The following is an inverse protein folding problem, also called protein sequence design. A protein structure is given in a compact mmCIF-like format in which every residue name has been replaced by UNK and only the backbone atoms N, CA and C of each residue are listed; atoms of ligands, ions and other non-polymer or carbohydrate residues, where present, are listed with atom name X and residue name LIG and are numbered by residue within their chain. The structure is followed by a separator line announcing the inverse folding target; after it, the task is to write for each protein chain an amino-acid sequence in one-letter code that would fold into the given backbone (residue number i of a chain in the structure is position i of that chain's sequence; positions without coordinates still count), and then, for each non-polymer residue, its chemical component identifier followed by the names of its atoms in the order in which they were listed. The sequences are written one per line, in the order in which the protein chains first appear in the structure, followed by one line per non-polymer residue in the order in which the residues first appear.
data_IF_721855538365
#
_entry.id   IF_721855538365
#
_cell.length_a   1.000
_cell.length_b   1.000
_cell.length_c   1.000
_cell.angle_alpha   90.00
_cell.angle_beta   90.00
_cell.angle_gamma   90.00
#
_symmetry.space_group_name_H-M   'P 1'
#
loop_
_entity.id
_entity.type
_entity.pdbx_description
1 polymer ?
#
# COMPACT_ATOMS: atom_id res chain seq x y z
N UNK A 1 -9.89 3.28 -14.72
CA UNK A 1 -9.21 4.49 -14.27
C UNK A 1 -7.56 3.86 -14.75
N UNK A 2 -6.99 4.73 -16.05
CA UNK A 2 -5.43 4.26 -15.80
C UNK A 2 -4.88 5.76 -15.75
N UNK A 3 -3.46 5.58 -15.82
CA UNK A 3 -2.36 6.54 -15.86
C UNK A 3 -2.44 6.47 -17.18
N UNK A 4 -1.47 8.19 -18.03
CA UNK A 4 -1.52 7.79 -19.14
C UNK A 4 0.49 8.31 -18.78
N UNK A 5 0.76 9.03 -17.93
CA UNK A 5 2.45 9.35 -17.50
C UNK A 5 2.83 9.38 -16.64
N UNK A 6 3.66 8.84 -16.22
CA UNK A 6 4.14 8.82 -14.44
C UNK A 6 5.46 9.32 -14.93
N UNK A 7 6.13 10.72 -14.23
CA UNK A 7 6.70 11.66 -13.54
C UNK A 7 7.86 11.52 -12.06
N UNK A 8 9.41 11.29 -12.47
CA UNK A 8 9.40 11.31 -11.01
C UNK A 8 11.04 11.85 -11.00
N UNK A 9 10.99 13.02 -10.44
CA UNK A 9 12.38 13.71 -9.69
C UNK A 9 12.90 13.49 -8.77
N UNK A 10 13.54 13.30 -8.24
CA UNK A 10 15.04 13.07 -7.33
C UNK A 10 13.98 11.91 -6.75
N UNK A 11 13.53 10.83 -7.04
CA UNK A 11 12.45 9.65 -6.04
C UNK A 11 13.41 8.46 -6.07
N UNK A 12 13.78 8.32 -4.90
CA UNK A 12 14.27 6.85 -4.36
C UNK A 12 15.73 6.52 -5.29
N UNK A 13 16.12 5.79 -6.45
CA UNK A 13 17.17 5.84 -6.94
C UNK A 13 17.05 6.45 -8.62
N UNK A 14 16.08 7.19 -9.01
CA UNK A 14 15.49 7.63 -9.97
C UNK A 14 15.50 8.90 -9.70
N UNK A 15 16.65 9.74 -10.78
CA UNK A 15 17.08 11.01 -10.79
C UNK A 15 16.02 11.68 -11.59
N UNK A 16 15.95 11.08 -12.06
CA UNK A 16 14.38 11.31 -13.62
C UNK A 16 13.75 10.25 -14.15
N UNK A 17 12.75 10.30 -14.00
CA UNK A 17 12.18 9.05 -15.19
C UNK A 17 11.17 10.08 -15.56
N UNK A 18 10.55 9.66 -16.86
CA UNK A 18 9.35 9.92 -17.69
C UNK A 18 9.09 8.71 -18.01
N UNK A 19 8.03 8.53 -18.01
CA UNK A 19 7.71 6.74 -18.41
C UNK A 19 5.34 7.47 -18.82
N UNK A 20 5.38 6.92 -20.59
CA UNK A 20 4.29 6.99 -20.75
C UNK A 20 3.75 5.78 -20.93
N UNK A 21 2.51 5.42 -20.41
CA UNK A 21 1.72 4.37 -20.27
C UNK A 21 0.46 4.54 -21.21
N UNK A 22 0.17 3.03 -21.30
CA UNK A 22 -1.42 2.95 -22.16
C UNK A 22 -2.28 1.93 -21.46
N UNK A 23 -3.50 1.96 -21.39
CA UNK A 23 -4.04 0.98 -21.01
C UNK A 23 -3.55 -0.46 -21.24
N UNK A 24 -4.05 -1.81 -20.91
CA UNK A 24 -3.07 -3.06 -20.55
C UNK A 24 -2.18 -3.06 -19.78
N UNK A 25 -1.18 -3.87 -19.91
CA UNK A 25 -0.14 -4.54 -19.64
C UNK A 25 1.29 -3.79 -19.46
N UNK A 26 1.97 -3.09 -18.42
CA UNK A 26 3.32 -2.52 -18.79
C UNK A 26 4.43 -3.35 -17.86
N UNK A 27 5.79 -4.11 -18.10
CA UNK A 27 6.81 -4.73 -17.16
C UNK A 27 7.63 -3.89 -17.78
N UNK A 28 8.54 -4.14 -16.11
CA UNK A 28 9.45 -3.45 -15.87
C UNK A 28 10.10 -4.63 -15.38
N UNK A 29 11.56 -4.92 -16.49
CA UNK A 29 12.40 -5.66 -16.23
C UNK A 29 13.27 -5.17 -15.99
N UNK A 30 14.48 -6.12 -15.34
CA UNK A 30 15.68 -6.20 -14.28
C UNK A 30 16.19 -6.41 -12.91
N UNK A 31 17.45 -6.41 -13.30
CA UNK A 31 17.70 -6.92 -11.74
C UNK A 31 17.05 -6.56 -10.68
N UNK A 32 17.79 -7.57 -9.21
CA UNK A 32 17.35 -7.03 -7.98
C UNK A 32 18.38 -5.31 -7.99
N UNK A 33 17.32 -4.10 -7.14
CA UNK A 33 17.79 -3.28 -6.60
C UNK A 33 18.04 -2.08 -7.61
N UNK A 34 17.75 -2.75 -9.07
CA UNK A 34 17.48 -1.32 -10.35
C UNK A 34 16.80 -0.28 -10.16
N UNK A 35 15.42 -0.71 -9.31
CA UNK A 35 14.52 0.67 -9.03
C UNK A 35 13.25 0.54 -9.30
N UNK A 36 12.85 -0.89 -9.88
CA UNK A 36 11.50 -1.26 -10.50
C UNK A 36 10.72 -1.12 -9.42
N UNK A 37 10.60 -1.92 -8.25
CA UNK A 37 9.79 -1.43 -7.25
C UNK A 37 9.47 0.44 -6.67
N UNK A 38 10.30 0.87 -7.42
CA UNK A 38 10.64 2.04 -6.70
C UNK A 38 9.33 3.03 -7.47
N UNK A 39 9.54 2.26 -9.22
CA UNK A 39 8.34 3.13 -9.86
C UNK A 39 7.03 2.57 -9.60
N UNK A 40 6.59 1.56 -8.81
CA UNK A 40 5.06 1.20 -8.72
C UNK A 40 5.33 1.69 -6.97
N UNK A 41 6.29 1.85 -5.90
CA UNK A 41 6.11 2.39 -4.68
C UNK A 41 5.63 3.86 -4.99
N UNK A 42 5.73 5.04 -6.08
CA UNK A 42 5.49 5.78 -6.58
C UNK A 42 4.21 6.28 -6.88
N UNK A 43 4.06 5.23 -7.49
CA UNK A 43 1.97 5.24 -7.76
C UNK A 43 1.26 5.09 -6.39
N UNK A 44 1.54 4.02 -5.73
CA UNK A 44 1.47 3.77 -4.50
C UNK A 44 1.44 5.11 -3.50
N UNK A 45 2.03 5.82 -3.48
CA UNK A 45 2.25 6.88 -2.45
C UNK A 45 1.52 8.23 -3.45
N UNK A 46 1.50 8.27 -4.44
CA UNK A 46 0.02 8.89 -5.24
C UNK A 46 -1.26 8.37 -4.66
N UNK A 47 -1.49 7.09 -4.44
CA UNK A 47 -2.97 6.75 -4.05
C UNK A 47 -3.11 6.63 -2.26
N UNK A 48 -2.33 6.48 -1.56
CA UNK A 48 -2.47 6.69 -0.38
C UNK A 48 -1.79 7.85 0.61
N UNK A 49 -0.70 8.56 -0.17
CA UNK A 49 0.16 9.77 0.39
C UNK A 49 1.03 9.03 1.66
N UNK A 50 1.53 7.70 1.10
CA UNK A 50 2.40 6.07 2.50
C UNK A 50 3.42 5.39 1.23
N UNK A 51 4.58 5.27 1.32
CA UNK A 51 5.46 4.17 0.88
C UNK A 51 4.53 2.80 2.24
N UNK A 52 4.63 1.79 0.82
CA UNK A 52 4.25 0.43 1.80
C UNK A 52 5.48 0.07 2.32
N UNK A 53 6.77 0.14 2.34
CA UNK A 53 8.03 0.22 2.26
C UNK A 53 8.14 0.67 3.62
N UNK A 54 8.39 1.75 3.62
CA UNK A 54 9.05 2.90 4.64
C UNK A 54 7.82 3.88 4.77
N UNK A 55 8.25 4.12 6.71
CA UNK A 55 6.95 4.33 7.95
C UNK A 55 7.48 6.04 7.47
N UNK A 56 8.45 6.87 6.73
CA UNK A 56 8.78 8.05 7.27
C UNK A 56 9.18 8.50 5.39
N UNK A 57 9.07 9.87 4.50
CA UNK A 57 8.91 10.17 3.49
C UNK A 57 10.48 10.63 3.30
N UNK A 58 11.69 10.65 4.54
CA UNK A 58 12.99 10.57 3.82
C UNK A 58 13.40 10.03 2.99
N UNK A 59 13.44 8.47 3.35
CA UNK A 59 14.11 7.38 2.74
C UNK A 59 13.85 7.53 0.75
N UNK A 60 12.24 7.97 0.46
CA UNK A 60 11.92 8.55 -1.15
C UNK A 60 12.62 9.56 -1.34
N UNK A 61 13.26 10.42 -0.39
CA UNK A 61 14.30 11.48 -1.33
C UNK A 61 15.11 10.83 -1.86
N UNK A 62 16.11 11.12 -2.96
CA UNK A 62 16.90 10.69 -3.45
C UNK A 62 18.11 11.47 -2.65
N UNK A 63 18.99 10.47 -2.36
CA UNK A 63 20.70 11.15 -1.26
C UNK A 63 20.77 12.31 -2.20
N UNK A 64 21.29 13.62 -1.30
CA UNK A 64 22.11 14.62 -1.96
C UNK A 64 20.81 15.30 -2.21
N UNK A 65 19.72 15.37 -2.62
CA UNK A 65 18.52 16.08 -2.88
C UNK A 65 17.45 16.39 -1.42
N UNK A 66 16.96 17.41 -1.66
CA UNK A 66 15.84 18.19 -0.56
C UNK A 66 14.26 17.74 -0.99
N UNK A 67 14.22 17.44 -2.19
CA UNK A 67 13.30 17.34 -2.68
C UNK A 67 12.70 15.97 -3.58
N UNK A 68 11.66 15.20 -3.23
CA UNK A 68 11.32 14.43 -4.28
C UNK A 68 10.25 14.91 -5.41
N UNK A 69 9.84 14.92 -6.45
CA UNK A 69 8.71 15.01 -6.78
C UNK A 69 8.00 13.92 -7.51
N UNK A 70 6.72 13.61 -7.31
CA UNK A 70 5.98 12.15 -8.32
C UNK A 70 4.73 13.09 -8.59
N UNK A 71 4.79 12.70 -9.82
CA UNK A 71 3.76 13.47 -11.08
C UNK A 71 3.05 12.38 -11.81
N UNK A 72 1.73 12.36 -11.83
CA UNK A 72 0.81 11.59 -12.92
C UNK A 72 -0.16 12.37 -13.78
N UNK A 73 -0.33 11.99 -14.70
CA UNK A 73 -1.65 12.16 -15.60
C UNK A 73 -2.67 11.03 -15.03
N UNK A 74 -3.56 10.97 -15.05
CA UNK A 74 -4.78 10.32 -14.56
C UNK A 74 -5.76 10.45 -16.08
N UNK A 75 -6.01 9.25 -16.05
CA UNK A 75 -7.56 9.24 -16.88
C UNK A 75 -8.30 8.86 -16.20
N UNK A 76 -9.86 8.98 -15.56
CA UNK A 76 -10.45 8.10 -15.05
C UNK A 76 -12.03 8.92 -15.75
N UNK A 77 -13.00 8.04 -15.92
CA UNK A 77 -14.48 8.76 -16.66
C UNK A 77 -14.42 9.79 -17.34
N UNK A 78 -13.45 9.41 -18.37
CA UNK A 78 -13.44 10.59 -19.90
C UNK A 78 -13.08 11.93 -19.20
N UNK A 79 -11.99 11.61 -17.91
CA UNK A 79 -11.46 13.20 -17.39
C UNK A 79 -9.99 12.96 -17.51
N UNK A 80 -9.03 14.20 -18.07
CA UNK A 80 -7.75 13.82 -17.39
C UNK A 80 -7.35 14.62 -16.25
N UNK A 81 -6.65 14.28 -15.14
CA UNK A 81 -6.31 15.25 -14.34
C UNK A 81 -4.82 14.85 -13.93
N UNK A 82 -3.83 15.98 -13.81
CA UNK A 82 -2.44 15.74 -13.39
C UNK A 82 -2.46 16.04 -11.88
N UNK A 83 -1.68 14.84 -11.28
CA UNK A 83 -1.56 15.20 -9.74
C UNK A 83 0.30 15.49 -9.25
N UNK A 84 0.03 16.22 -8.81
CA UNK A 84 1.96 16.11 -8.05
C UNK A 84 1.64 15.98 -6.76
N UNK A 85 3.06 15.50 -6.28
CA UNK A 85 3.47 15.55 -4.80
C UNK A 85 4.92 15.54 -4.76
N UNK A 86 5.24 16.42 -3.88
CA UNK A 86 6.04 17.48 -3.75
C UNK A 86 7.04 16.47 -2.06
N UNK A 87 7.70 15.52 -2.10
CA UNK A 87 8.28 15.03 -0.43
C UNK A 87 9.38 16.44 -0.41
N UNK A 88 9.32 16.82 0.76
CA UNK A 88 10.38 17.87 1.62
C UNK A 88 11.35 17.04 2.66
N UNK A 89 11.96 17.16 2.71
CA UNK A 89 13.23 17.16 3.60
C UNK A 89 12.52 17.99 4.71
N UNK A 90 12.66 17.71 5.47
CA UNK A 90 12.09 18.34 7.12
C UNK A 90 11.29 19.49 7.15
N UNK A 91 10.36 19.70 5.58
CA UNK A 91 9.27 20.66 5.55
C UNK A 91 7.85 19.96 5.65
N UNK A 92 7.01 20.63 5.45
CA UNK A 92 5.14 19.93 4.85
C UNK A 92 5.46 19.85 3.28
N UNK A 93 5.20 18.73 3.11
CA UNK A 93 5.22 18.22 1.56
C UNK A 93 3.84 18.88 1.13
N UNK A 94 3.74 19.30 -0.56
CA UNK A 94 2.90 20.29 -0.79
C UNK A 94 2.06 19.09 -2.46
N UNK A 95 1.10 19.37 -2.40
CA UNK A 95 0.74 18.99 -3.46
C UNK A 95 0.23 19.82 -4.59
N UNK A 96 -0.13 19.22 -5.80
CA UNK A 96 -1.12 20.54 -6.87
C UNK A 96 -1.98 19.08 -7.63
N UNK A 97 -3.17 19.50 -7.97
CA UNK A 97 -3.96 19.05 -8.37
C UNK A 97 -4.34 19.52 -10.16
N UNK A 98 -4.13 19.39 -11.40
CA UNK A 98 -3.87 20.18 -12.32
C UNK A 98 -2.45 21.12 -12.27
N UNK A 99 -3.07 22.22 -12.46
CA UNK A 99 -2.28 23.84 -12.46
C UNK A 99 -2.39 24.29 -11.09
N UNK A 100 -3.52 24.34 -10.11
CA UNK A 100 -3.55 24.81 -8.91
C UNK A 100 -2.81 23.90 -7.65
N UNK A 101 -2.09 24.55 -6.96
CA UNK A 101 -1.83 24.14 -5.39
C UNK A 101 -2.80 23.84 -4.96
N UNK A 102 -2.58 22.43 -4.02
CA UNK A 102 -3.94 21.78 -3.45
C UNK A 102 -3.82 22.88 -1.67
N UNK A 103 -5.08 23.18 -1.09
CA UNK A 103 -4.70 23.48 0.45
C UNK A 103 -4.50 22.56 1.40
N UNK A 104 -4.27 20.97 0.89
CA UNK A 104 -3.66 19.92 2.34
C UNK A 104 -3.47 18.76 0.65
N UNK A 105 -2.21 18.22 1.44
CA UNK A 105 -1.64 16.79 0.49
C UNK A 105 -2.90 16.40 0.43
N UNK A 106 -3.63 16.15 0.94
CA UNK A 106 -4.85 14.92 1.30
C UNK A 106 -5.59 15.14 0.28
N UNK A 107 -6.26 16.46 -0.38
CA UNK A 107 -6.39 17.02 -1.99
C UNK A 107 -6.67 16.44 -2.84
N UNK A 108 -5.61 15.36 -2.93
CA UNK A 108 -4.94 14.78 -4.51
C UNK A 108 -5.39 13.02 -3.93
N UNK A 109 -6.46 12.96 -2.47
CA UNK A 109 -6.71 11.12 -2.98
C UNK A 109 -7.97 11.22 -3.14
N UNK A 110 -7.70 9.94 -3.73
CA UNK A 110 -8.95 8.79 -5.07
C UNK A 110 -8.76 9.96 -6.40
N UNK A 111 -7.66 10.67 -6.66
CA UNK A 111 -7.23 10.65 -8.29
C UNK A 111 -6.63 9.50 -8.84
N UNK A 112 -5.36 9.25 -8.39
CA UNK A 112 -5.08 7.86 -8.40
C UNK A 112 -5.75 6.41 -7.40
N UNK A 113 -5.84 5.76 -7.83
CA UNK A 113 -6.37 4.60 -7.09
C UNK A 113 -6.05 3.26 -7.70
N UNK A 114 -4.97 2.63 -6.74
CA UNK A 114 -4.42 1.27 -7.21
C UNK A 114 -4.88 0.07 -5.71
N UNK A 115 -3.89 -1.10 -6.55
CA UNK A 115 -4.06 -2.16 -5.74
C UNK A 115 -2.32 -2.72 -5.99
N UNK A 116 -1.88 -2.85 -4.85
CA UNK A 116 -0.63 -3.14 -5.11
C UNK A 116 -0.63 -4.72 -4.54
N UNK A 117 0.04 -5.59 -5.27
CA UNK A 117 0.71 -6.87 -4.74
C UNK A 117 2.40 -6.89 -4.21
N UNK A 118 2.38 -7.17 -3.12
CA UNK A 118 4.13 -7.36 -3.03
C UNK A 118 4.16 -8.62 -2.22
N UNK A 119 6.06 -9.04 -1.81
CA UNK A 119 6.18 -10.04 -1.32
C UNK A 119 5.57 -9.60 0.66
N UNK A 120 5.99 -8.18 0.50
CA UNK A 120 5.66 -7.36 1.97
C UNK A 120 4.63 -8.06 2.33
N UNK A 121 3.18 -8.54 1.59
CA UNK A 121 1.75 -8.53 1.98
C UNK A 121 1.62 -9.90 2.80
N UNK A 122 3.01 -10.76 2.83
CA UNK A 122 2.82 -11.86 3.83
C UNK A 122 2.97 -11.46 5.85
N UNK A 123 3.31 -9.86 5.59
CA UNK A 123 2.88 -9.43 6.82
C UNK A 123 1.68 -9.11 7.22
N UNK A 124 0.57 -8.60 6.36
CA UNK A 124 -0.60 -9.16 6.64
C UNK A 124 -1.32 -10.25 7.04
N UNK A 125 -0.84 -11.41 7.12
CA UNK A 125 -1.55 -12.16 7.86
C UNK A 125 -0.29 -13.26 8.60
N UNK A 126 0.73 -12.54 8.81
CA UNK A 126 2.11 -13.08 9.67
C UNK A 126 2.22 -11.92 10.50
N UNK A 127 2.14 -10.86 10.22
CA UNK A 127 2.87 -9.56 11.32
C UNK A 127 1.94 -8.60 11.84
N UNK A 128 2.07 -7.79 12.37
CA UNK A 128 1.47 -7.26 13.55
C UNK A 128 0.81 -6.51 13.32
N UNK A 129 -0.50 -6.38 14.31
CA UNK A 129 -1.93 -5.65 13.96
C UNK A 129 -1.78 -4.34 12.82
N UNK A 130 -0.85 -3.72 12.95
CA UNK A 130 -0.59 -2.22 12.37
C UNK A 130 -0.64 -2.76 10.52
N UNK A 131 -0.03 -3.56 10.33
CA UNK A 131 -0.14 -3.80 9.00
C UNK A 131 -2.20 -4.13 8.46
N UNK A 132 -2.41 -5.05 9.01
CA UNK A 132 -3.52 -4.94 8.77
C UNK A 132 -4.25 -3.84 8.90
N UNK A 133 -4.30 -2.95 9.97
CA UNK A 133 -4.66 -1.55 9.94
C UNK A 133 -4.76 -0.49 9.00
N UNK A 134 -3.28 -0.74 8.75
CA UNK A 134 -2.81 0.53 7.13
C UNK A 134 -3.71 -0.35 6.04
N UNK A 135 -3.77 -1.45 5.74
CA UNK A 135 -4.64 -2.08 5.01
C UNK A 135 -6.22 -1.46 4.76
N UNK A 136 -6.48 -1.56 5.65
CA UNK A 136 -8.11 -1.59 6.00
C UNK A 136 -8.13 0.20 6.00
N UNK A 137 -6.71 0.99 6.54
CA UNK A 137 -7.09 2.57 5.94
C UNK A 137 -7.29 3.12 4.98
N UNK A 138 -5.94 2.15 3.90
CA UNK A 138 -5.70 2.65 2.58
C UNK A 138 -6.73 2.40 1.97
N UNK A 139 -7.87 1.54 1.85
CA UNK A 139 -8.69 1.09 0.90
C UNK A 139 -10.33 2.11 1.55
N UNK A 140 -10.09 2.56 2.37
CA UNK A 140 -10.98 3.20 3.20
C UNK A 140 -10.81 4.67 2.77
N UNK A 141 -8.98 5.37 2.65
CA UNK A 141 -9.20 6.36 1.86
C UNK A 141 -9.39 6.83 0.97
N UNK A 142 -9.04 5.90 -0.05
CA UNK A 142 -8.75 5.28 -1.17
C UNK A 142 -10.47 5.47 -2.24
N UNK A 143 -11.11 5.21 -1.28
CA UNK A 143 -12.58 4.72 -1.47
C UNK A 143 -13.62 6.05 -1.00
N UNK A 144 -13.05 6.50 0.20
CA UNK A 144 -13.82 8.09 0.89
C UNK A 144 -12.22 9.03 1.36
N UNK A 145 -11.83 9.57 0.39
CA UNK A 145 -10.98 10.70 0.80
C UNK A 145 -11.18 11.46 1.77
N UNK A 146 -12.45 11.78 2.35
CA UNK A 146 -12.51 12.45 3.84
C UNK A 146 -12.03 12.20 4.76
N UNK A 147 -12.21 10.64 4.83
CA UNK A 147 -11.97 9.54 5.76
C UNK A 147 -10.13 10.27 6.20
N UNK A 148 -9.63 10.41 5.16
CA UNK A 148 -8.03 10.51 5.44
C UNK A 148 -7.56 11.78 6.18
N UNK A 149 -8.79 12.60 6.41
CA UNK A 149 -8.79 14.07 7.33
C UNK A 149 -8.62 13.54 8.95
N UNK A 150 -9.34 12.53 8.79
CA UNK A 150 -9.47 12.12 10.13
C UNK A 150 -8.98 11.31 10.67
N UNK A 151 -8.59 10.49 9.69
CA UNK A 151 -7.08 9.68 10.22
C UNK A 151 -5.84 10.36 10.84
N UNK A 152 -5.13 11.94 9.93
CA UNK A 152 -4.48 12.52 9.89
C UNK A 152 -5.01 13.50 11.01
N UNK A 153 -6.08 13.81 11.50
CA UNK A 153 -6.02 14.80 12.72
C UNK A 153 -6.27 13.74 14.26
N UNK A 154 -6.89 12.34 13.75
CA UNK A 154 -6.47 10.96 14.65
C UNK A 154 -5.42 10.96 15.71
N UNK A 155 -4.04 10.86 14.28
CA UNK A 155 -2.94 10.29 14.35
C UNK A 155 -2.38 11.90 15.58
N UNK A 156 -2.83 13.06 15.25
CA UNK A 156 -2.20 14.67 15.59
C UNK A 156 -2.90 14.38 17.18
N UNK A 157 -3.99 14.48 17.26
CA UNK A 157 -4.33 14.23 18.65
C UNK A 157 -3.92 13.04 19.43
N UNK A 158 -3.86 11.74 19.20
CA UNK A 158 -2.83 10.92 19.66
C UNK A 158 -1.73 11.09 20.54
N UNK A 159 -0.84 11.74 19.19
CA UNK A 159 0.65 12.31 19.33
C UNK A 159 0.84 12.95 20.90
N UNK A 160 -0.10 14.15 20.77
CA UNK A 160 -0.43 14.87 21.82
C UNK A 160 -1.28 14.40 23.15
N UNK A 161 -1.89 13.74 23.08
CA UNK A 161 -2.59 13.20 24.22
C UNK A 161 -1.50 11.74 24.90
N UNK A 162 -0.79 11.33 24.06
CA UNK A 162 0.36 10.36 24.71
C UNK A 162 1.67 11.17 25.19
N UNK A 163 1.68 12.53 24.85
CA UNK A 163 2.85 13.41 24.95
C UNK A 163 2.35 13.66 26.80
N UNK A 164 1.17 13.98 26.93
CA UNK A 164 0.75 14.74 27.88
C UNK A 164 0.89 13.36 28.89
N UNK A 165 0.23 12.26 28.44
CA UNK A 165 0.19 11.22 29.71
C UNK A 165 1.84 11.05 30.15
N UNK A 166 2.45 10.90 29.33
CA UNK A 166 4.29 10.73 29.39
C UNK A 166 4.66 11.59 30.48
N UNK A 167 4.28 12.78 30.11
CA UNK A 167 4.54 13.84 30.91
C UNK A 167 4.03 13.78 32.57
N UNK A 168 2.69 13.62 32.60
CA UNK A 168 2.03 13.40 33.67
C UNK A 168 2.34 12.35 34.77
N UNK A 169 2.64 10.91 33.65
CA UNK A 169 3.43 9.72 34.36
C UNK A 169 5.03 10.09 35.13
N UNK A 170 5.52 10.60 34.33
CA UNK A 170 6.58 11.00 34.89
C UNK A 170 6.91 12.02 36.07
N UNK A 171 6.23 12.92 36.29
CA UNK A 171 5.90 14.22 37.01
C UNK A 171 5.56 13.18 38.51
N UNK A 172 4.37 12.61 38.31
CA UNK A 172 3.56 11.62 39.11
C UNK A 172 5.05 10.64 39.98
N UNK A 173 5.81 10.36 39.00
CA UNK A 173 6.99 9.53 39.81
C UNK A 173 8.05 10.15 40.45
N UNK A 174 8.02 11.32 39.98
CA UNK A 174 8.85 12.34 40.94
C UNK A 174 8.13 13.23 42.12
N UNK A 175 7.32 12.21 42.50
CA UNK A 175 6.57 13.10 43.71
C UNK A 175 5.88 14.43 43.71
N UNK A 176 5.71 15.03 42.66
CA UNK A 176 4.78 16.52 42.27
C UNK A 176 3.84 16.36 42.06
N UNK A 177 2.84 15.94 42.87
CA UNK A 177 1.43 15.58 42.18
C UNK A 177 0.19 16.41 41.57
N UNK A 178 0.31 18.04 42.50
CA UNK A 178 -0.26 18.98 41.86
C UNK A 178 0.27 19.78 40.49
N UNK A 179 1.73 19.37 40.01
CA UNK A 179 2.19 20.03 38.79
C UNK A 179 1.40 18.62 37.94
N UNK A 180 1.19 17.34 38.10
CA UNK A 180 0.64 16.34 37.70
C UNK A 180 -1.24 16.68 36.78
N UNK A 181 -1.64 17.08 38.32
CA UNK A 181 -2.82 17.38 38.53
C UNK A 181 -3.40 18.55 37.82
N UNK A 182 -2.73 19.07 37.06
CA UNK A 182 -3.07 20.48 36.32
C UNK A 182 -2.48 19.86 34.98
N UNK A 183 -1.56 19.04 34.60
CA UNK A 183 -1.31 18.32 33.03
C UNK A 183 -2.84 17.70 33.01
N UNK A 184 -3.07 16.79 33.97
CA UNK A 184 -4.34 16.22 33.33
C UNK A 184 -5.81 16.62 33.53
N UNK A 185 -5.60 18.09 33.43
CA UNK A 185 -6.70 18.50 33.79
C UNK A 185 -7.54 19.06 31.86
N UNK A 186 -6.62 18.93 31.35
CA UNK A 186 -6.48 18.93 29.93
C UNK A 186 -6.84 17.58 29.27
N UNK A 187 -6.70 16.55 29.97
CA UNK A 187 -6.96 15.54 29.14
C UNK A 187 -8.49 14.98 28.88
N UNK A 188 -9.11 15.34 29.62
CA UNK A 188 -11.03 14.88 28.95
C UNK A 188 -11.08 16.11 27.85
N UNK A 189 -10.50 16.81 27.53
CA UNK A 189 -10.80 17.79 26.45
C UNK A 189 -9.72 16.57 25.21
N UNK A 190 -8.81 16.29 25.14
CA UNK A 190 -8.18 15.08 24.62
C UNK A 190 -8.77 13.90 24.35
N UNK A 191 -9.59 13.20 25.26
CA UNK A 191 -10.36 11.74 25.64
C UNK A 191 -11.20 12.60 23.98
N UNK A 192 -12.47 13.38 24.84
CA UNK A 192 -13.52 14.09 23.61
C UNK A 192 -13.29 13.52 22.13
N UNK A 193 -11.83 14.33 21.62
CA UNK A 193 -11.88 14.57 20.53
C UNK A 193 -11.03 13.37 20.03
N UNK A 194 -10.26 12.40 21.01
CA UNK A 194 -9.74 10.86 20.10
C UNK A 194 -10.98 10.20 20.34
N UNK A 195 -12.12 10.13 21.20
CA UNK A 195 -13.07 9.27 20.55
C UNK A 195 -14.04 9.81 19.64
N UNK A 196 -14.30 11.32 19.46
CA UNK A 196 -14.79 11.41 18.05
C UNK A 196 -14.28 10.94 16.82
N UNK A 197 -13.61 11.96 16.97
CA UNK A 197 -12.36 11.00 15.28
C UNK A 197 -11.81 9.38 15.24
N UNK A 198 -12.00 8.48 16.85
CA UNK A 198 -11.94 7.34 16.76
C UNK A 198 -13.06 6.21 16.16
N UNK A 199 -14.14 7.00 16.78
CA UNK A 199 -15.51 6.16 16.41
C UNK A 199 -15.53 6.32 15.04
N UNK A 200 -15.86 7.37 14.11
CA UNK A 200 -15.33 7.52 12.91
C UNK A 200 -14.82 6.25 11.96
N UNK A 201 -13.55 6.22 12.73
CA UNK A 201 -12.67 5.30 12.56
C UNK A 201 -12.62 3.79 12.16
N UNK A 202 -13.48 3.77 13.38
CA UNK A 202 -13.87 2.36 14.03
C UNK A 202 -15.09 1.83 13.34
N UNK A 203 -15.68 2.70 13.16
CA UNK A 203 -17.10 2.62 12.31
C UNK A 203 -17.01 2.33 10.66
N UNK A 204 -16.07 3.06 10.33
CA UNK A 204 -15.74 3.35 8.46
C UNK A 204 -14.93 1.99 8.14
N UNK A 205 -14.08 1.10 9.18
CA UNK A 205 -13.31 0.19 8.85
C UNK A 205 -14.24 -0.66 9.56
N UNK A 206 -15.37 -1.07 9.85
CA UNK A 206 -16.70 -2.21 10.28
C UNK A 206 -17.05 -2.17 8.68
N UNK A 207 -17.47 -0.89 8.71
CA UNK A 207 -18.74 -0.94 7.20
C UNK A 207 -17.77 -1.82 6.27
N UNK A 208 -16.53 -1.12 5.93
CA UNK A 208 -15.61 -1.38 4.85
C UNK A 208 -15.24 -3.22 5.05
N UNK A 209 -15.09 -3.67 6.25
CA UNK A 209 -14.81 -5.00 6.78
C UNK A 209 -16.20 -5.81 5.88
N UNK A 210 -17.12 -5.27 6.18
CA UNK A 210 -18.46 -6.27 5.79
C UNK A 210 -18.61 -6.28 4.43
N UNK A 211 -18.04 -5.18 3.65
CA UNK A 211 -18.25 -5.50 2.19
C UNK A 211 -16.89 -5.92 1.45
N UNK A 212 -16.02 -6.20 2.36
CA UNK A 212 -15.01 -6.75 2.51
C UNK A 212 -15.05 -7.97 2.04
N UNK A 213 -15.04 -8.58 3.13
CA UNK A 213 -15.34 -10.29 3.82
C UNK A 213 -16.01 -11.05 2.37
N UNK A 214 -17.12 -11.11 1.92
CA UNK A 214 -17.42 -11.93 1.22
C UNK A 214 -16.50 -11.90 0.00
N UNK A 215 -15.91 -11.09 -0.52
CA UNK A 215 -14.76 -10.50 -1.78
C UNK A 215 -13.77 -11.67 -1.26
N UNK A 216 -13.24 -11.01 0.14
CA UNK A 216 -11.99 -11.98 0.34
C UNK A 216 -11.91 -13.49 0.53
N UNK A 217 -13.17 -13.87 0.68
CA UNK A 217 -13.59 -15.67 1.35
C UNK A 217 -13.71 -15.96 -0.19
N UNK A 218 -14.31 -15.52 -1.18
CA UNK A 218 -14.74 -16.01 -2.01
C UNK A 218 -13.22 -16.31 -2.98
N UNK A 219 -12.68 -15.29 -3.33
CA UNK A 219 -11.07 -14.84 -3.64
C UNK A 219 -10.39 -16.08 -2.74
N UNK A 220 -10.26 -16.16 -1.81
CA UNK A 220 -9.61 -17.16 -1.26
C UNK A 220 -9.72 -18.68 -1.33
N UNK A 221 -11.11 -18.84 -1.55
CA UNK A 221 -11.92 -20.03 -2.45
C UNK A 221 -11.47 -21.05 -3.57
N UNK A 222 -11.18 -19.84 -4.20
CA UNK A 222 -10.83 -19.74 -5.93
C UNK A 222 -9.04 -20.03 -5.67
N UNK A 223 -8.22 -19.57 -4.83
CA UNK A 223 -7.16 -19.49 -4.85
C UNK A 223 -6.56 -21.08 -3.82
N UNK A 224 -7.31 -21.50 -2.91
CA UNK A 224 -6.93 -22.48 -2.39
C UNK A 224 -8.07 -23.68 -2.03
N UNK A 225 -8.80 -24.19 -2.96
CA UNK A 225 -9.87 -24.87 -2.83
C UNK A 225 -10.22 -25.80 -1.89
N UNK A 226 -8.89 -26.56 -1.80
CA UNK A 226 -8.60 -27.82 -0.28
C UNK A 226 -8.46 -27.15 0.51
N UNK A 227 -8.30 -26.03 0.87
CA UNK A 227 -7.66 -25.23 2.55
C UNK A 227 -9.04 -25.21 2.99
N UNK A 228 -8.76 -24.98 4.65
CA UNK A 228 -9.80 -24.38 5.74
C UNK A 228 -10.54 -23.30 5.03
N UNK A 229 -11.61 -23.03 5.03
CA UNK A 229 -12.31 -21.65 4.92
C UNK A 229 -11.54 -20.69 5.77
N UNK A 230 -11.43 -19.51 4.90
CA UNK A 230 -11.30 -18.07 5.36
C UNK A 230 -12.22 -17.14 5.71
N UNK A 231 -11.74 -16.70 7.00
CA UNK A 231 -12.73 -15.91 8.02
C UNK A 231 -12.09 -14.67 8.39
N UNK A 232 -12.55 -13.31 8.10
CA UNK A 232 -12.23 -12.29 8.69
C UNK A 232 -12.83 -11.62 9.76
N UNK A 233 -12.61 -11.36 10.89
CA UNK A 233 -13.50 -10.27 12.23
C UNK A 233 -12.88 -9.03 12.10
N UNK A 234 -13.20 -8.61 13.23
CA UNK A 234 -12.86 -7.19 13.05
C UNK A 234 -13.12 -7.00 14.96
N UNK A 235 -11.52 -7.35 15.53
CA UNK A 235 -11.34 -6.83 17.15
C UNK A 235 -11.31 -5.71 17.46
N UNK A 236 -12.30 -4.98 18.30
CA UNK A 236 -11.94 -3.86 18.81
C UNK A 236 -11.67 -4.02 20.80
N UNK A 237 -10.52 -3.46 20.42
CA UNK A 237 -9.79 -3.88 21.97
C UNK A 237 -10.40 -2.99 23.30
N UNK A 238 -11.65 -3.17 22.79
CA UNK A 238 -12.65 -2.38 24.56
C UNK A 238 -13.23 -3.56 25.37
N UNK A 239 -12.70 -3.73 26.47
CA UNK A 239 -12.90 -4.37 27.28
C UNK A 239 -14.94 -3.99 27.46
N UNK A 240 -16.04 -4.84 26.47
CA UNK A 240 -17.22 -5.08 26.41
C UNK A 240 -17.66 -6.31 27.48
N UNK A 241 -18.85 -5.78 27.86
CA UNK A 241 -19.52 -6.77 27.97
C UNK A 241 -20.06 -7.89 26.52
N UNK A 242 -20.41 -9.42 26.98
CA UNK A 242 -20.46 -10.39 25.80
C UNK A 242 -21.49 -9.85 24.85
N UNK A 243 -22.40 -8.68 24.42
CA UNK A 243 -23.34 -8.48 23.64
C UNK A 243 -22.27 -7.62 22.64
N UNK A 244 -21.50 -7.61 21.84
CA UNK A 244 -20.95 -6.80 21.14
C UNK A 244 -21.35 -5.61 20.81
N UNK A 245 -21.70 -4.06 21.44
CA UNK A 245 -22.20 -3.50 20.45
C UNK A 245 -22.21 -2.93 19.24
N UNK A 246 -23.47 -2.10 18.74
CA UNK A 246 -23.41 -2.20 16.79
C UNK A 246 -22.54 -0.42 16.48
N UNK A 247 -21.25 -1.57 16.62
CA UNK A 247 -20.44 -0.28 16.52
C UNK A 247 -20.13 0.36 15.14
N UNK A 248 -20.51 -0.31 14.35
CA UNK A 248 -21.31 0.63 12.94
C UNK A 248 -22.12 2.03 13.56
N UNK A 249 -22.49 2.17 14.14
CA UNK A 249 -23.39 3.74 14.31
C UNK A 249 -22.21 4.52 14.94
N UNK A 250 -21.35 5.80 14.55
CA UNK A 250 -20.49 6.27 15.09
C UNK A 250 -20.66 7.05 16.36
N UNK A 251 -21.87 7.27 16.66
CA UNK A 251 -22.23 8.25 18.01
C UNK A 251 -22.23 6.73 18.88
N UNK A 252 -22.69 6.02 19.29
CA UNK A 252 -22.71 4.82 19.48
C UNK A 252 -21.23 4.04 19.97
N UNK A 253 -20.10 4.34 18.83
CA UNK A 253 -19.13 4.04 19.03
C UNK A 253 -18.35 5.14 19.93
N UNK A 254 -18.55 6.50 19.90
CA UNK A 254 -17.54 7.20 20.10
C UNK A 254 -18.25 7.18 22.17
N UNK A 255 -19.57 7.19 22.47
CA UNK A 255 -20.19 6.58 23.61
C UNK A 255 -19.28 5.47 24.27
N UNK A 256 -19.17 4.24 23.63
CA UNK A 256 -18.32 3.21 23.87
C UNK A 256 -16.65 3.30 24.77
N UNK A 257 -16.09 4.34 23.24
CA UNK A 257 -14.82 5.00 23.18
C UNK A 257 -14.54 5.96 24.67
N UNK A 258 -15.85 6.84 24.67
CA UNK A 258 -15.13 7.61 26.02
C UNK A 258 -15.28 6.92 27.56
N UNK A 259 -16.44 6.21 27.31
CA UNK A 259 -16.71 5.33 28.64
C UNK A 259 -15.20 3.95 28.72
N UNK A 260 -14.27 3.10 27.97
CA UNK A 260 -13.46 3.22 28.02
C UNK A 260 -12.00 4.12 28.53
N UNK A 261 -12.10 4.90 28.00
CA UNK A 261 -11.37 6.34 28.07
C UNK A 261 -11.23 6.49 29.74
N UNK A 262 -12.44 6.73 30.27
CA UNK A 262 -12.92 6.82 32.01
C UNK A 262 -12.14 5.64 32.39
N UNK A 263 -12.70 4.34 32.12
CA UNK A 263 -12.46 3.36 32.88
C UNK A 263 -10.92 3.21 32.61
N UNK A 264 -10.12 3.28 31.84
CA UNK A 264 -8.72 2.83 31.63
C UNK A 264 -7.73 4.22 32.16
N UNK A 265 -8.51 5.01 32.48
CA UNK A 265 -7.41 6.26 32.94
C UNK A 265 -6.70 6.02 33.67
N UNK A 266 -6.57 5.54 34.86
CA UNK A 266 -5.37 5.37 36.02
C UNK A 266 -4.60 4.70 35.13
N UNK A 267 -4.90 3.28 34.35
CA UNK A 267 -3.39 2.74 33.96
C UNK A 267 -2.93 3.61 32.64
N UNK A 268 -3.47 4.30 32.08
CA UNK A 268 -2.95 5.25 31.28
C UNK A 268 -2.32 6.40 31.67
N UNK A 269 -2.68 6.75 32.75
CA UNK A 269 -1.56 7.98 33.33
C UNK A 269 -0.46 6.91 34.28
N UNK A 270 -0.71 5.76 34.26
CA UNK A 270 0.88 5.03 35.56
C UNK A 270 1.49 4.51 34.57
N UNK A 271 1.36 4.25 33.15
CA UNK A 271 1.52 3.49 32.26
C UNK A 271 2.50 4.84 31.29
N UNK A 272 1.48 5.91 30.96
CA UNK A 272 2.11 7.04 30.53
C UNK A 272 1.88 6.73 28.83
N UNK A 273 1.02 5.70 28.40
CA UNK A 273 0.55 5.42 27.21
C UNK A 273 -1.13 5.09 26.78
N UNK A 274 -1.08 5.66 25.84
CA UNK A 274 -2.78 6.02 25.20
C UNK A 274 -3.06 4.41 25.03
N UNK A 275 -3.74 3.58 25.48
CA UNK A 275 -4.47 2.16 25.53
C UNK A 275 -5.77 2.22 24.86
N UNK A 276 -6.50 2.75 24.54
CA UNK A 276 -7.95 3.15 23.78
C UNK A 276 -8.03 3.89 22.94
N UNK A 277 -8.38 2.98 21.81
CA UNK A 277 -8.91 3.57 20.22
C UNK A 277 -8.26 2.87 19.24
N UNK A 278 -8.41 2.93 18.03
CA UNK A 278 -9.10 1.99 16.78
C UNK A 278 -6.96 2.15 16.76
N UNK A 279 -6.40 3.12 17.24
CA UNK A 279 -4.91 1.93 17.00
C UNK A 279 -4.24 0.95 17.52
N UNK A 280 -4.99 0.97 18.63
CA UNK A 280 -5.38 -0.63 19.34
C UNK A 280 -6.01 -2.29 18.75
N UNK A 281 -7.03 -1.46 17.53
CA UNK A 281 -7.43 -2.60 17.01
C UNK A 281 -6.83 -3.74 16.47
N UNK A 282 -7.95 -4.84 15.84
CA UNK A 282 -7.47 -5.67 14.76
C UNK A 282 -8.36 -6.12 13.91
N UNK A 283 -7.84 -6.34 12.93
CA UNK A 283 -7.83 -7.43 11.43
C UNK A 283 -7.86 -8.84 12.14
N UNK A 284 -8.46 -9.39 12.35
CA UNK A 284 -8.72 -10.59 12.62
C UNK A 284 -8.60 -11.71 11.04
N UNK A 285 -7.96 -12.76 11.00
CA UNK A 285 -7.99 -13.47 9.97
C UNK A 285 -7.35 -15.21 10.48
N UNK A 286 -8.71 -15.51 9.95
CA UNK A 286 -8.62 -17.15 10.23
C UNK A 286 -9.21 -17.91 9.37
N UNK A 287 -8.47 -19.09 9.79
CA UNK A 287 -8.47 -20.32 8.38
C UNK A 287 -9.40 -21.23 9.37
N UNK A 288 -10.69 -21.57 9.34
CA UNK A 288 -11.70 -22.54 10.07
C UNK A 288 -11.50 -21.84 11.14
N UNK A 289 -11.30 -23.23 12.54
CA UNK A 289 -11.85 -21.86 13.70
C UNK A 289 -10.24 -21.29 14.31
N UNK A 290 -8.83 -21.67 13.60
CA UNK A 290 -7.61 -21.29 13.85
C UNK A 290 -7.00 -19.63 13.45
N UNK A 291 -6.73 -19.26 14.12
CA UNK A 291 -6.47 -17.75 13.57
C UNK A 291 -4.99 -18.21 12.47
N UNK A 292 -4.90 -17.35 10.96
CA UNK A 292 -3.83 -17.70 10.27
C UNK A 292 -2.71 -17.14 10.82
N UNK A 293 -2.05 -16.52 11.86
CA UNK A 293 -0.93 -15.94 12.17
C UNK A 293 -0.50 -16.99 12.89
N UNK A 294 0.48 -17.82 12.82
CA UNK A 294 0.85 -19.11 13.45
C UNK A 294 0.12 -20.34 13.14
N UNK A 295 -0.79 -20.59 12.80
CA UNK A 295 -1.37 -21.65 12.22
C UNK A 295 -1.66 -22.31 10.69
N UNK A 296 -1.23 -20.57 9.71
CA UNK A 296 -1.20 -21.16 8.33
C UNK A 296 -0.08 -21.45 7.46
N UNK A 297 0.06 -22.19 7.13
CA UNK A 297 0.76 -22.76 5.98
C UNK A 297 2.05 -21.79 5.14
N UNK A 298 2.76 -21.83 4.48
CA UNK A 298 3.33 -20.76 4.17
C UNK A 298 2.20 -20.84 2.57
N UNK A 299 1.73 -21.78 1.79
CA UNK A 299 1.06 -21.56 0.63
C UNK A 299 -0.58 -20.97 1.17
N UNK A 300 -0.83 -21.44 2.30
CA UNK A 300 -2.26 -21.09 3.12
C UNK A 300 -2.08 -18.89 2.84
N UNK A 301 -0.58 -18.74 3.60
CA UNK A 301 -0.27 -17.92 3.94
C UNK A 301 -0.45 -16.89 2.73
N UNK A 302 0.20 -16.63 1.33
CA UNK A 302 0.07 -16.97 -0.14
C UNK A 302 -1.26 -16.52 -0.26
N UNK A 303 -1.90 -17.68 -0.05
CA UNK A 303 -3.36 -17.63 -0.77
C UNK A 303 -4.10 -16.54 0.10
N UNK A 304 -3.91 -16.92 1.16
CA UNK A 304 -4.51 -15.22 2.14
C UNK A 304 -4.22 -13.71 1.84
N UNK A 305 -3.09 -13.85 1.31
CA UNK A 305 -2.20 -12.16 1.08
C UNK A 305 -2.62 -12.18 -0.17
N UNK A 306 -2.96 -12.71 -0.97
CA UNK A 306 -3.48 -12.56 -2.63
C UNK A 306 -5.26 -12.96 -2.09
N UNK A 307 -5.39 -13.03 -1.82
CA UNK A 307 -7.61 -13.44 -1.33
C UNK A 307 -7.47 -11.25 -0.73
N UNK A 308 -6.59 -10.98 -0.11
CA UNK A 308 -7.02 -10.05 0.37
C UNK A 308 -6.45 -8.63 0.04
N UNK A 309 -6.07 -8.66 -1.22
CA UNK A 309 -6.06 -8.09 -2.19
C UNK A 309 -6.78 -8.10 -3.49
N UNK A 310 -6.87 -9.07 -3.90
CA UNK A 310 -8.18 -9.35 -5.15
C UNK A 310 -9.34 -9.14 -4.50
N UNK A 311 -9.68 -9.21 -2.89
CA UNK A 311 -10.76 -8.92 -2.33
C UNK A 311 -11.55 -7.48 -2.43
N UNK A 312 -10.08 -6.88 -2.51
CA UNK A 312 -9.48 -5.10 -2.31
C UNK A 312 -10.12 -4.58 -4.17
N UNK A 313 -9.41 -5.25 -4.79
CA UNK A 313 -9.61 -4.94 -6.59
C UNK A 313 -11.06 -5.10 -6.94
N UNK A 314 -12.00 -6.20 -6.68
CA UNK A 314 -13.02 -6.21 -6.40
C UNK A 314 -14.12 -5.08 -5.94
N UNK A 315 -13.78 -5.16 -4.42
CA UNK A 315 -14.09 -3.74 -3.86
C UNK A 315 -14.27 -2.59 -4.59
N UNK A 316 -13.09 -2.44 -5.06
CA UNK A 316 -12.85 -1.08 -6.10
C UNK A 316 -14.33 -1.49 -7.29
N UNK A 317 -14.20 -2.55 -7.65
CA UNK A 317 -15.03 -2.62 -8.82
C UNK A 317 -16.46 -2.70 -8.55
N UNK A 318 -17.08 -3.13 -7.59
CA UNK A 318 -18.01 -2.50 -6.68
C UNK A 318 -18.84 -1.11 -6.57
N UNK A 319 -17.64 -0.71 -6.83
CA UNK A 319 -18.02 0.86 -6.91
C UNK A 319 -17.95 2.10 -7.90
N UNK A 320 -17.58 0.86 -9.02
CA UNK A 320 -17.38 0.85 -10.54
C UNK A 320 -16.13 1.76 -11.06
N UNK A 321 -15.27 1.60 -10.08
CA UNK A 321 -13.89 1.98 -9.94
C UNK A 321 -12.26 0.68 -10.23
N UNK A 322 -12.22 1.39 -11.69
CA UNK A 322 -11.38 0.28 -12.35
C UNK A 322 -9.97 0.90 -11.46
N UNK A 323 -9.24 0.13 -10.46
CA UNK A 323 -7.57 0.69 -10.17
C UNK A 323 -6.55 0.26 -11.01
N UNK A 324 -5.55 0.52 -11.00
CA UNK A 324 -4.25 0.28 -11.32
C UNK A 324 -3.93 -0.78 -10.59
N UNK A 325 -3.68 -1.65 -11.16
CA UNK A 325 -2.96 -3.10 -10.64
C UNK A 325 -1.49 -3.04 -10.70
N UNK A 326 -0.74 -3.18 -9.13
CA UNK A 326 0.37 -3.55 -9.46
C UNK A 326 0.81 -4.48 -9.15
N UNK A 327 1.77 -5.39 -9.72
CA UNK A 327 2.39 -6.39 -9.20
C UNK A 327 3.95 -6.60 -9.09
N UNK A 328 4.58 -6.27 -7.82
CA UNK A 328 5.89 -6.34 -7.38
C UNK A 328 7.09 -7.48 -7.45
N UNK A 329 6.88 -8.10 -8.47
CA UNK A 329 8.21 -9.55 -8.39
C UNK A 329 7.32 -10.31 -7.63
N UNK A 330 5.97 -10.59 -8.09
CA UNK A 330 4.61 -11.62 -7.00
C UNK A 330 5.18 -12.88 -7.69
N UNK A 331 5.49 -13.02 -9.00
CA UNK A 331 5.27 -14.35 -10.05
C UNK A 331 6.82 -15.43 -9.91
N UNK A 332 7.24 -14.49 -9.21
CA UNK A 332 9.07 -15.64 -8.38
C UNK A 332 8.30 -16.38 -7.52
N UNK A 333 7.70 -15.53 -6.49
CA UNK A 333 7.02 -16.43 -5.23
C UNK A 333 6.10 -17.40 -5.12
N UNK A 334 5.58 -17.17 -6.18
CA UNK A 334 4.31 -18.05 -6.52
C UNK A 334 3.99 -19.56 -7.38
N UNK A 335 3.30 -20.33 -6.96
CA UNK A 335 3.67 -21.88 -7.32
C UNK A 335 2.74 -21.66 -8.69
N UNK A 336 2.38 -22.83 -9.41
CA UNK A 336 1.54 -22.83 -10.64
C UNK A 336 0.36 -22.26 -10.85
N UNK A 337 -0.21 -22.88 -9.63
CA UNK A 337 -1.78 -21.97 -9.72
C UNK A 337 -1.81 -20.89 -9.11
N UNK A 338 -1.20 -20.85 -8.24
CA UNK A 338 -1.71 -19.18 -7.83
C UNK A 338 -0.85 -17.90 -8.91
N UNK A 339 0.12 -18.29 -9.98
CA UNK A 339 0.46 -17.83 -10.54
C UNK A 339 -0.75 -17.52 -11.96
N UNK A 340 -1.06 -18.82 -12.25
CA UNK A 340 -1.77 -18.68 -13.02
C UNK A 340 -3.62 -17.91 -13.01
N UNK A 341 -4.03 -18.20 -11.22
CA UNK A 341 -5.46 -17.48 -10.97
C UNK A 341 -4.88 -15.89 -11.16
N UNK A 342 -3.77 -15.69 -10.45
CA UNK A 342 -3.54 -14.09 -10.59
C UNK A 342 -3.33 -13.63 -12.23
N UNK A 343 -2.77 -14.16 -12.46
CA UNK A 343 -2.34 -13.50 -14.03
C UNK A 343 -4.49 -13.85 -15.25
N UNK A 344 -5.00 -14.70 -14.49
CA UNK A 344 -6.41 -13.99 -14.81
C UNK A 344 -7.51 -13.13 -15.06
N UNK A 345 -6.51 -12.88 -13.46
CA UNK A 345 -7.46 -11.77 -12.89
C UNK A 345 -6.81 -10.49 -13.49
N UNK A 346 -5.59 -10.61 -13.61
CA UNK A 346 -4.91 -8.86 -13.99
C UNK A 346 -5.34 -9.19 -15.58
N UNK A 347 -5.74 -9.79 -16.29
CA UNK A 347 -5.63 -9.86 -17.70
C UNK A 347 -7.11 -9.06 -18.06
N UNK A 348 -8.15 -9.06 -16.81
CA UNK A 348 -9.35 -8.30 -17.08
C UNK A 348 -9.18 -7.00 -16.28
N UNK A 349 -7.98 -6.69 -16.08
CA UNK A 349 -7.95 -5.33 -15.54
C UNK A 349 -7.66 -4.10 -16.44
N UNK A 350 -7.76 -3.09 -16.60
CA UNK A 350 -7.86 -1.65 -17.62
C UNK A 350 -6.31 -1.38 -17.65
N UNK A 351 -5.51 -1.74 -16.38
CA UNK A 351 -4.02 -1.14 -16.71
C UNK A 351 -3.09 -1.81 -15.20
N UNK A 352 -2.39 -3.07 -16.19
CA UNK A 352 -1.94 -3.45 -15.07
C UNK A 352 0.41 -3.35 -15.22
N UNK A 353 0.82 -3.00 -14.35
CA UNK A 353 2.33 -2.59 -13.68
C UNK A 353 2.51 -3.79 -13.58
N UNK A 354 3.48 -4.83 -14.05
CA UNK A 354 4.22 -5.66 -13.79
C UNK A 354 6.22 -5.40 -13.40
N UNK A 355 6.08 -5.58 -11.71
CA UNK A 355 7.56 -5.70 -12.06
C UNK A 355 8.51 -7.27 -12.34
N UNK A 356 9.51 -7.47 -12.65
CA UNK A 356 10.05 -8.79 -12.95
C UNK A 356 12.09 -8.94 -12.96
N UNK A 357 12.47 -9.61 -11.96
CA UNK A 357 13.93 -9.53 -12.31
C UNK A 357 14.09 -10.23 -13.91
N UNK A 358 13.32 -11.15 -14.35
CA UNK A 358 13.64 -11.68 -15.45
C UNK A 358 12.50 -11.77 -16.60
N UNK A 359 12.59 -11.52 -17.40
CA UNK A 359 10.93 -12.01 -18.55
C UNK A 359 9.97 -12.86 -18.60
N UNK A 360 10.65 -13.72 -18.49
CA UNK A 360 10.26 -15.26 -18.35
C UNK A 360 9.64 -15.35 -17.48
N UNK A 361 9.43 -14.55 -16.05
CA UNK A 361 9.31 -14.81 -14.85
C UNK A 361 7.31 -14.70 -14.69
N UNK A 362 7.14 -13.70 -15.86
CA UNK A 362 5.69 -12.90 -16.46
C UNK A 362 5.31 -13.89 -17.37
N UNK A 363 4.07 -14.17 -16.35
CA UNK A 363 3.19 -15.47 -17.34
C UNK A 363 2.80 -14.56 -18.75
N UNK A 364 2.90 -15.44 -20.28
CA UNK A 364 2.80 -15.07 -21.11
C UNK A 364 1.04 -14.53 -21.94
N UNK A 365 0.20 -14.77 -20.85
CA UNK A 365 -0.87 -14.02 -20.74
C UNK A 365 -0.45 -12.58 -20.67
N UNK A 366 0.33 -12.29 -19.87
CA UNK A 366 0.28 -10.83 -19.59
C UNK A 366 1.47 -10.12 -20.26
N UNK A 367 1.87 -10.33 -21.54
CA UNK A 367 2.89 -9.97 -22.02
C UNK A 367 1.90 -8.50 -22.59
N UNK A 368 2.79 -7.25 -22.58
CA UNK A 368 2.11 -6.28 -22.82
C UNK A 368 3.92 -5.48 -23.39
N UNK A 369 3.59 -4.01 -23.08
CA UNK A 369 4.61 -2.95 -23.08
C UNK A 369 5.91 -3.42 -21.92
N UNK A 370 6.87 -3.95 -22.66
CA UNK A 370 7.98 -3.68 -22.27
C UNK A 370 9.06 -2.96 -21.76
N UNK A 371 9.87 -2.41 -20.55
CA UNK A 371 11.09 -1.64 -20.39
C UNK A 371 11.28 -2.13 -19.72
N UNK A 372 13.07 -1.99 -19.69
CA UNK A 372 14.18 -2.89 -19.18
C UNK A 372 15.10 -1.88 -18.58
N UNK A 373 15.17 -1.92 -16.86
CA UNK A 373 15.33 -1.20 -15.94
C UNK A 373 17.06 -1.61 -15.47
N UNK A 374 18.09 -0.55 -16.00
CA UNK A 374 18.98 -1.00 -15.27
C UNK A 374 19.66 0.20 -14.42
N UNK A 375 21.14 -0.46 -13.76
CA UNK A 375 21.59 0.87 -13.18
C UNK A 375 23.12 1.53 -13.79
N UNK A 376 23.09 2.85 -13.90
CA UNK A 376 24.03 3.66 -14.26
C UNK A 376 24.62 4.65 -13.09
N UNK A 377 26.18 4.92 -13.49
CA UNK A 377 26.96 5.45 -12.71
C UNK A 377 27.91 4.52 -11.64
N UNK A 378 28.62 5.02 -11.31
CA UNK A 378 29.42 4.50 -10.06
C UNK A 378 29.50 4.85 -9.15
N UNK A 379 29.80 3.81 -7.88
CA UNK A 379 29.95 4.77 -6.43
C UNK A 379 28.91 5.49 -6.11
N UNK A 380 29.05 6.42 -5.80
CA UNK A 380 27.59 7.69 -5.31
C UNK A 380 26.91 7.61 -6.17
N UNK A 381 27.37 8.10 -7.78
CA UNK A 381 26.67 8.67 -8.30
C UNK A 381 25.60 7.25 -9.36
N UNK A 382 25.24 5.88 -9.19
CA UNK A 382 24.79 5.20 -9.37
C UNK A 382 23.31 5.50 -9.21
N UNK A 383 22.91 5.12 -9.94
CA UNK A 383 21.49 5.65 -10.38
C UNK A 383 20.11 4.83 -11.49
N UNK A 384 19.18 4.80 -11.24
CA UNK A 384 18.59 3.98 -12.29
C UNK A 384 17.87 4.98 -13.46
N UNK A 385 17.94 3.95 -14.74
CA UNK A 385 17.82 4.31 -15.88
C UNK A 385 16.66 3.42 -16.54
N UNK A 386 16.19 3.35 -17.62
CA UNK A 386 15.44 2.87 -18.77
C UNK A 386 16.03 2.60 -19.68
N UNK A 387 16.37 1.77 -20.31
CA UNK A 387 16.88 1.59 -21.83
C UNK A 387 15.44 2.00 -22.57
N UNK A 388 15.97 3.08 -23.70
CA UNK A 388 15.10 2.72 -24.89
C UNK A 388 14.52 1.57 -25.32
N UNK A 389 13.30 1.11 -25.50
CA UNK A 389 12.15 0.23 -25.73
C UNK A 389 12.99 -0.35 -27.53
N UNK A 390 14.11 -0.25 -28.05
CA UNK A 390 14.07 -0.59 -29.68
C UNK A 390 12.91 -1.44 -29.35
N UNK A 391 11.91 -1.34 -30.50
CA UNK A 391 10.92 -1.89 -30.89
C UNK A 391 11.21 -3.43 -31.54
N UNK A 392 10.50 -4.47 -30.78
CA UNK A 392 11.17 -5.65 -31.13
C UNK A 392 9.78 -5.70 -32.62
N UNK A 393 10.55 -5.28 -33.89
CA UNK A 393 10.11 -5.99 -35.29
C UNK A 393 10.32 -7.34 -35.45
N UNK A 394 9.52 -8.41 -35.31
CA UNK A 394 9.22 -9.43 -35.53
C UNK A 394 9.90 -9.65 -36.59
N UNK A 395 10.92 -10.10 -37.20
CA UNK A 395 11.40 -11.08 -38.48
C UNK A 395 12.42 -9.78 -39.23
N UNK A 396 13.46 -10.42 -38.92
CA UNK A 396 14.67 -10.84 -40.01
C UNK A 396 15.35 -12.37 -39.41
N UNK A 397 14.62 -13.46 -40.25
CA UNK A 397 15.19 -14.73 -40.37
C UNK A 397 16.06 -14.42 -41.36
N UNK A 398 17.53 -13.45 -41.02
CA UNK A 398 18.82 -14.11 -42.18
C UNK A 398 18.77 -15.23 -42.19
N UNK A 399 18.91 -16.21 -43.30
CA UNK A 399 18.88 -17.60 -43.82
C UNK A 399 20.73 -16.82 -44.20
N UNK A 400 21.27 -17.42 -43.50
CA UNK A 400 22.88 -18.01 -43.84
C UNK A 400 23.07 -19.29 -44.62
N UNK A 401 22.64 -18.87 -46.08
CA UNK A 401 23.25 -19.90 -46.69
C UNK A 401 24.38 -19.92 -46.64
N UNK A 402 25.21 -20.58 -46.36
CA UNK A 402 26.95 -20.89 -46.25
C UNK A 402 27.30 -21.58 -48.16
N UNK A 403 27.39 -21.43 -48.92
CA UNK A 403 27.96 -21.81 -50.22
C UNK A 403 29.51 -22.04 -50.06
N UNK A 404 29.63 -23.34 -49.87
CA UNK A 404 30.71 -24.19 -50.48
C UNK A 404 31.37 -23.39 -51.71
N UNK A 405 32.41 -23.22 -51.60
CA UNK A 405 33.19 -22.56 -52.61
C UNK A 405 34.33 -23.73 -52.84
N UNK A 406 34.17 -25.13 -53.08
CA UNK A 406 35.19 -25.95 -54.22
C UNK A 406 36.29 -24.89 -54.82
N UNK A 407 37.89 -25.14 -54.64
CA UNK A 407 38.66 -25.04 -55.38
C UNK A 407 39.79 -25.59 -55.10
N UNK A 408 39.92 -26.98 -56.11
CA UNK A 408 40.85 -27.64 -56.13
C UNK A 408 42.08 -26.62 -56.64
N UNK A 409 43.53 -27.08 -56.32
CA UNK A 409 44.63 -26.70 -57.23
C UNK A 409 46.02 -27.34 -56.37
N UNK A 410 46.54 -28.84 -56.34
CA UNK A 410 47.29 -29.15 -57.40
C UNK A 410 49.11 -28.24 -56.82
N UNK A 411 49.49 -28.74 -56.16
CA UNK A 411 50.97 -29.27 -56.80
C UNK A 411 52.30 -29.75 -56.22
N UNK A 412 52.86 -30.72 -56.41
CA UNK A 412 53.71 -31.42 -56.17
C UNK A 412 55.67 -30.20 -56.25
N UNK A 413 56.85 -30.68 -55.63
CA UNK A 413 57.06 -31.79 -55.37
C UNK A 413 57.28 -32.40 -53.83
#
# INVERSE_FOLDING_TARGET
MHLRHLRLLDFRSWPLLELELEPGVTTLVGRNGHGKTNVLEAIGVLSTLRSHRVATDAPMIRTGADTALVGALAHNAGRELTVELALNSGKANRARLNTSPCRRVGDILGVVQSVLFAPEDLALVRGEPAERRRLLDELMVQRRPALGGDLGEYSSVLRQRSALLKSASATLRRGRGEDAAAALDTLDVWDGRLAQLGSRIVAGRIALLEELRPLVVDSYRRLAPESRPAGLGYRFRVAGPPDEPDLTDPELAEAVLLAELGRRRQEEIDRGLSLVGPHRDDLILTLGDEPAKGFASHGETWSFALALRLGSLDLFRADGIEPVLMLDDVFAELDRHRRAALAEVAVGVEQVLVTAAVGEDVPDGLRGVRHDVVMTGEGGDRHSAMTPSWGCHAGDDEDDDDEDADSDSEDRP
#
